data_IF_707207002441
#
_entry.id   IF_707207002441
#
_cell.length_a   1.000
_cell.length_b   1.000
_cell.length_c   1.000
_cell.angle_alpha   90.00
_cell.angle_beta   90.00
_cell.angle_gamma   90.00
#
_symmetry.space_group_name_H-M   'P 1'
#
loop_
_entity.id
_entity.type
_entity.pdbx_description
1 polymer ?
#
# COMPACT_ATOMS: atom_id res chain seq x y z
N UNK A 1 11.44 -16.29 -18.66
CA UNK A 1 10.09 -15.53 -18.70
C UNK A 1 10.72 -14.49 -19.14
N UNK A 2 9.52 -13.50 -19.50
CA UNK A 2 9.67 -12.45 -20.22
C UNK A 2 9.00 -11.26 -19.34
N UNK A 3 10.21 -10.54 -18.90
CA UNK A 3 9.74 -9.59 -17.63
C UNK A 3 8.73 -8.40 -18.16
N UNK A 4 7.81 -8.78 -19.75
CA UNK A 4 7.00 -7.65 -19.76
C UNK A 4 5.82 -8.56 -20.25
N UNK A 5 5.31 -9.73 -19.46
CA UNK A 5 4.55 -10.32 -19.93
C UNK A 5 3.58 -10.84 -18.44
N UNK A 6 4.14 -9.89 -17.46
CA UNK A 6 3.25 -10.12 -15.89
C UNK A 6 1.84 -9.35 -15.97
N UNK A 7 1.12 -9.56 -16.22
CA UNK A 7 -0.39 -8.83 -15.97
C UNK A 7 -0.57 -7.82 -15.00
N UNK A 8 -0.87 -6.53 -15.43
CA UNK A 8 -1.32 -5.45 -15.20
C UNK A 8 -2.32 -5.83 -14.00
N UNK A 9 -2.23 -5.63 -12.67
CA UNK A 9 -3.58 -5.87 -11.28
C UNK A 9 -4.18 -4.48 -11.27
N UNK A 10 -5.16 -4.65 -11.26
CA UNK A 10 -5.97 -3.76 -10.72
C UNK A 10 -7.19 -3.89 -9.83
N UNK A 11 -7.25 -2.87 -8.59
CA UNK A 11 -7.95 -2.67 -7.51
C UNK A 11 -9.33 -1.92 -8.23
N UNK A 12 -10.53 -2.65 -7.83
CA UNK A 12 -12.22 -2.24 -8.27
C UNK A 12 -12.13 -1.09 -7.13
N UNK A 13 -12.60 0.04 -7.66
CA UNK A 13 -12.78 1.26 -6.45
C UNK A 13 -14.13 0.41 -5.82
N UNK A 14 -14.71 -0.06 -4.97
CA UNK A 14 -15.64 -0.78 -4.36
C UNK A 14 -17.19 0.37 -3.88
N UNK A 15 -16.45 1.32 -4.15
CA UNK A 15 -17.47 2.51 -3.75
C UNK A 15 -18.43 3.15 -4.73
N UNK A 16 -17.83 2.52 -6.64
CA UNK A 16 -18.41 2.96 -7.33
C UNK A 16 -18.93 1.63 -8.07
N UNK A 17 -18.50 0.14 -8.14
CA UNK A 17 -18.71 -0.84 -9.08
C UNK A 17 -18.44 -1.86 -7.91
N UNK A 18 -18.95 -3.13 -8.93
CA UNK A 18 -18.54 -4.48 -8.44
C UNK A 18 -17.23 -5.10 -9.46
N UNK A 19 -16.14 -5.62 -9.31
CA UNK A 19 -15.67 -6.62 -10.61
C UNK A 19 -16.31 -6.72 -11.99
N UNK A 20 -17.50 -7.63 -11.97
CA UNK A 20 -18.15 -7.70 -13.06
C UNK A 20 -18.42 -6.41 -13.95
N UNK A 21 -19.01 -5.46 -13.15
CA UNK A 21 -19.67 -4.46 -13.38
C UNK A 21 -18.70 -3.43 -14.47
N UNK A 22 -17.28 -3.40 -13.78
CA UNK A 22 -16.17 -2.79 -14.73
C UNK A 22 -15.44 -3.78 -15.42
N UNK A 23 -15.52 -5.11 -15.71
CA UNK A 23 -15.48 -6.23 -16.64
C UNK A 23 -16.12 -5.44 -17.83
N UNK A 24 -17.82 -5.77 -17.48
CA UNK A 24 -18.27 -4.77 -18.83
C UNK A 24 -18.46 -3.37 -19.27
N UNK A 25 -17.59 -2.60 -18.44
CA UNK A 25 -17.48 -1.22 -18.94
C UNK A 25 -16.36 -1.50 -19.48
N UNK A 26 -15.08 -2.22 -19.29
CA UNK A 26 -13.78 -2.34 -19.82
C UNK A 26 -13.57 -3.31 -21.63
N UNK A 27 -14.67 -3.98 -21.05
CA UNK A 27 -15.22 -5.01 -22.52
C UNK A 27 -15.51 -3.87 -23.86
N UNK A 28 -16.54 -2.85 -23.70
CA UNK A 28 -17.19 -1.68 -23.99
C UNK A 28 -15.68 -0.71 -24.54
N UNK A 29 -14.28 -0.75 -24.10
CA UNK A 29 -13.60 0.12 -24.46
C UNK A 29 -12.46 -0.74 -25.10
N UNK A 30 -13.13 -2.18 -25.75
CA UNK A 30 -11.79 -3.00 -26.34
C UNK A 30 -10.56 -3.44 -25.05
N UNK A 31 -10.51 -3.36 -24.41
CA UNK A 31 -9.84 -3.49 -22.77
C UNK A 31 -10.24 -5.13 -22.54
N UNK A 32 -9.32 -6.03 -22.55
CA UNK A 32 -9.78 -7.47 -22.14
C UNK A 32 -9.14 -7.15 -20.35
N UNK A 33 -10.46 -7.67 -19.92
CA UNK A 33 -9.93 -7.90 -18.41
C UNK A 33 -10.90 -9.08 -17.67
N UNK A 34 -10.40 -9.92 -16.64
CA UNK A 34 -10.21 -11.39 -15.90
C UNK A 34 -10.40 -10.73 -14.49
N UNK A 35 -11.47 -11.32 -13.59
CA UNK A 35 -11.09 -11.55 -12.42
C UNK A 35 -10.08 -12.43 -12.14
N UNK A 36 -9.48 -11.63 -10.73
CA UNK A 36 -8.32 -12.08 -10.25
C UNK A 36 -8.79 -13.39 -9.32
N UNK A 37 -8.06 -14.67 -9.23
CA UNK A 37 -8.99 -15.91 -8.71
C UNK A 37 -8.46 -15.49 -7.30
N UNK A 38 -7.30 -14.62 -6.85
CA UNK A 38 -6.96 -14.57 -5.48
C UNK A 38 -7.65 -13.55 -4.43
N UNK A 39 -8.36 -12.30 -5.09
CA UNK A 39 -9.48 -11.61 -4.44
C UNK A 39 -10.47 -10.97 -5.59
N UNK A 40 -11.78 -11.42 -5.31
CA UNK A 40 -12.80 -10.97 -6.10
C UNK A 40 -12.43 -9.31 -6.27
N UNK A 41 -11.96 -8.69 -5.52
CA UNK A 41 -12.22 -6.92 -5.43
C UNK A 41 -11.31 -6.61 -6.72
N UNK A 42 -10.26 -7.51 -7.06
CA UNK A 42 -9.13 -7.30 -8.28
C UNK A 42 -9.35 -8.02 -9.46
N UNK A 43 -8.75 -7.12 -10.31
CA UNK A 43 -9.05 -7.37 -12.01
C UNK A 43 -7.61 -7.64 -12.66
N UNK A 44 -7.46 -8.59 -13.34
CA UNK A 44 -6.24 -8.99 -14.11
C UNK A 44 -5.99 -8.28 -15.46
N UNK A 45 -5.80 -6.96 -16.05
CA UNK A 45 -5.93 -6.27 -17.34
C UNK A 45 -4.73 -6.69 -18.07
N UNK A 46 -5.24 -7.07 -19.36
CA UNK A 46 -4.20 -7.76 -20.33
C UNK A 46 -4.83 -6.57 -21.90
N UNK A 47 -3.89 -6.36 -22.17
CA UNK A 47 -3.73 -5.67 -23.92
C UNK A 47 -4.80 -4.78 -23.82
N UNK A 48 -4.54 -3.76 -22.44
CA UNK A 48 -5.42 -2.53 -23.05
C UNK A 48 -4.51 -1.16 -23.36
N UNK A 49 -3.50 -1.04 -23.77
CA UNK A 49 -2.86 0.22 -24.16
C UNK A 49 -2.34 0.37 -23.05
N UNK A 50 -2.43 2.05 -22.83
CA UNK A 50 -2.11 3.07 -21.92
C UNK A 50 -3.27 3.06 -20.72
N UNK A 51 -2.85 2.50 -19.35
CA UNK A 51 -4.73 2.78 -18.90
C UNK A 51 -4.75 3.85 -18.20
N UNK A 52 -4.21 4.81 -18.40
CA UNK A 52 -4.66 6.13 -18.06
C UNK A 52 -5.76 6.74 -19.14
N UNK A 53 -5.61 5.95 -20.57
CA UNK A 53 -6.20 6.70 -21.51
C UNK A 53 -7.85 6.11 -21.29
N UNK A 54 -7.60 4.83 -20.43
CA UNK A 54 -8.93 3.89 -20.56
C UNK A 54 -10.63 5.03 -19.85
N UNK A 55 -11.94 5.30 -20.74
CA UNK A 55 -12.96 5.63 -19.85
C UNK A 55 -13.36 5.47 -18.27
N UNK A 56 -12.79 4.44 -18.15
CA UNK A 56 -13.70 3.79 -16.81
C UNK A 56 -11.96 3.74 -15.28
N UNK A 57 -10.87 3.98 -15.99
CA UNK A 57 -9.67 4.65 -15.67
C UNK A 57 -10.25 6.05 -15.45
N UNK A 58 -10.54 7.09 -16.11
CA UNK A 58 -10.41 8.39 -15.66
C UNK A 58 -11.79 8.75 -15.20
N UNK A 59 -12.77 7.50 -15.09
CA UNK A 59 -14.42 7.85 -14.11
C UNK A 59 -13.83 7.26 -13.13
N UNK A 60 -12.75 6.51 -12.55
CA UNK A 60 -12.38 6.53 -10.94
C UNK A 60 -12.96 5.25 -10.78
N UNK A 61 -13.18 4.23 -11.58
CA UNK A 61 -13.73 3.16 -11.50
C UNK A 61 -12.71 2.14 -10.99
N UNK A 62 -11.37 2.39 -11.09
CA UNK A 62 -10.10 1.36 -10.67
C UNK A 62 -8.99 2.30 -10.55
N UNK A 63 -8.07 1.68 -9.85
CA UNK A 63 -6.50 2.00 -9.80
C UNK A 63 -5.58 0.84 -9.93
N UNK A 64 -4.48 0.91 -9.90
CA UNK A 64 -3.64 -0.20 -10.51
C UNK A 64 -2.67 -0.28 -8.93
N UNK A 65 -2.90 -1.06 -9.06
CA UNK A 65 -2.12 -2.04 -7.35
C UNK A 65 -2.09 -3.62 -7.36
N UNK A 66 -0.57 -3.65 -7.21
CA UNK A 66 -0.62 -5.45 -7.07
C UNK A 66 -1.64 -5.76 -5.47
N UNK A 67 -1.61 -6.84 -5.74
CA UNK A 67 -2.49 -7.66 -4.88
C UNK A 67 -1.99 -7.83 -3.82
N UNK A 68 -0.74 -8.04 -3.45
CA UNK A 68 0.46 -8.17 -2.46
C UNK A 68 -0.07 -6.45 -1.23
N UNK A 69 -0.26 -6.01 -2.25
CA UNK A 69 -0.21 -4.61 -1.49
C UNK A 69 -1.51 -4.26 -0.66
N UNK A 70 -2.37 -4.82 -1.73
CA UNK A 70 -4.10 -4.97 -0.93
C UNK A 70 -3.75 -5.99 0.21
N UNK A 71 -3.22 -6.95 0.58
CA UNK A 71 -3.25 -8.03 1.70
C UNK A 71 -2.60 -7.35 3.12
N UNK A 72 -1.78 -6.48 2.61
CA UNK A 72 -1.53 -5.70 3.50
C UNK A 72 -2.23 -4.75 4.23
N UNK A 73 -3.08 -4.10 3.83
CA UNK A 73 -4.05 -2.52 3.76
C UNK A 73 -5.23 -3.79 4.28
N UNK A 74 -5.42 -4.92 3.62
CA UNK A 74 -6.58 -5.94 4.73
C UNK A 74 -6.00 -6.65 5.87
N UNK A 75 -5.08 -6.80 5.88
CA UNK A 75 -4.54 -6.54 7.66
C UNK A 75 -4.60 -5.85 8.39
N UNK A 76 -4.21 -4.88 7.82
CA UNK A 76 -4.75 -3.28 8.95
C UNK A 76 -6.06 -3.67 9.49
N UNK A 77 -6.64 -4.02 8.64
CA UNK A 77 -8.55 -4.26 9.23
C UNK A 77 -9.37 -2.80 9.35
N UNK A 78 -8.93 -1.76 8.54
CA UNK A 78 -9.67 -0.75 8.87
C UNK A 78 -11.37 -0.32 8.71
N UNK A 79 -11.57 0.13 9.33
CA UNK A 79 -13.16 -0.02 9.56
C UNK A 79 -14.07 1.73 9.24
N UNK A 80 -15.49 1.67 9.03
CA UNK A 80 -15.76 2.94 8.80
C UNK A 80 -15.95 3.60 9.98
N UNK A 81 -15.20 4.76 10.24
CA UNK A 81 -14.94 5.50 11.27
C UNK A 81 -13.88 5.46 11.91
N UNK A 82 -12.69 4.65 11.49
CA UNK A 82 -11.66 4.83 11.89
C UNK A 82 -10.65 6.04 11.58
N UNK A 83 -9.63 6.74 12.39
CA UNK A 83 -8.55 7.24 11.98
C UNK A 83 -7.84 6.78 11.49
N UNK A 84 -7.10 6.93 10.13
CA UNK A 84 -5.90 5.75 9.25
C UNK A 84 -5.12 7.18 9.56
N UNK A 85 -3.52 6.31 9.63
CA UNK A 85 -2.38 7.31 9.25
C UNK A 85 -1.47 5.82 8.56
N UNK A 86 -1.24 7.05 6.71
CA UNK A 86 -0.34 6.05 5.94
C UNK A 86 1.07 7.20 5.56
N UNK A 87 2.03 6.72 6.59
CA UNK A 87 3.13 7.27 6.46
C UNK A 87 4.23 7.38 5.38
N UNK A 88 3.60 6.75 4.45
CA UNK A 88 4.23 6.63 3.00
C UNK A 88 3.88 6.50 1.91
N UNK A 89 2.44 7.07 2.13
CA UNK A 89 1.49 6.79 0.99
C UNK A 89 1.60 7.22 -0.61
N UNK A 90 2.13 8.04 -0.89
CA UNK A 90 2.42 8.31 -2.45
C UNK A 90 2.46 6.92 -3.08
N UNK A 91 2.16 6.41 -4.59
CA UNK A 91 1.03 7.12 -5.06
C UNK A 91 -0.36 7.22 -4.80
N UNK A 92 -0.66 6.77 -3.46
CA UNK A 92 -1.76 6.85 -2.83
C UNK A 92 -2.65 5.33 -2.82
N UNK A 93 -2.24 3.92 -3.46
CA UNK A 93 -2.92 3.00 -3.65
C UNK A 93 -3.48 1.89 -2.27
N UNK A 94 -2.70 2.29 -1.49
CA UNK A 94 -3.18 2.15 -0.13
C UNK A 94 -3.89 2.54 0.78
N UNK A 95 -4.21 3.70 0.79
CA UNK A 95 -4.75 5.01 1.23
C UNK A 95 -6.44 4.81 0.83
N UNK A 96 -6.61 4.56 -0.79
CA UNK A 96 -7.34 4.50 -1.62
C UNK A 96 -7.93 2.80 -1.09
N UNK A 97 -6.98 1.81 -0.72
CA UNK A 97 -7.80 0.71 -0.38
C UNK A 97 -8.40 0.82 0.89
N UNK A 98 -7.33 0.99 1.98
CA UNK A 98 -8.40 1.58 2.93
C UNK A 98 -9.63 2.52 3.37
N UNK A 99 -9.81 3.82 2.13
CA UNK A 99 -11.19 4.40 1.73
C UNK A 99 -12.18 3.32 1.95
N UNK A 100 -11.83 2.48 1.01
CA UNK A 100 -12.84 1.66 0.28
C UNK A 100 -13.80 0.75 1.28
N UNK A 101 -12.49 0.06 1.76
CA UNK A 101 -12.89 -0.91 3.30
C UNK A 101 -13.46 -0.05 4.20
N UNK A 102 -13.48 1.42 4.48
CA UNK A 102 -13.91 2.42 5.23
C UNK A 102 -15.12 2.54 4.68
N UNK A 103 -15.37 2.14 3.55
CA UNK A 103 -17.04 2.85 2.90
C UNK A 103 -16.79 4.31 2.32
N UNK A 104 -15.99 4.90 2.63
CA UNK A 104 -15.50 6.46 2.63
C UNK A 104 -16.02 6.84 3.75
N UNK A 105 -15.72 6.18 4.99
CA UNK A 105 -16.12 6.89 6.36
C UNK A 105 -15.16 7.19 7.13
N UNK A 106 -14.95 8.27 7.91
CA UNK A 106 -13.57 8.66 8.65
C UNK A 106 -12.39 9.36 8.64
N UNK A 107 -11.24 9.04 8.65
CA UNK A 107 -10.57 10.26 8.61
C UNK A 107 -9.07 9.18 7.80
N UNK A 108 -8.35 9.89 6.98
CA UNK A 108 -7.17 9.33 6.47
C UNK A 108 -6.14 10.38 6.04
N UNK A 109 -4.76 10.58 7.38
CA UNK A 109 -4.26 11.23 7.12
C UNK A 109 -2.94 10.56 5.56
N UNK A 110 -2.42 10.79 4.79
CA UNK A 110 -1.70 10.27 4.11
C UNK A 110 -0.47 11.41 3.65
N UNK A 111 0.86 10.76 4.64
CA UNK A 111 2.17 11.50 4.64
C UNK A 111 2.75 10.99 3.33
N UNK A 112 3.37 12.11 2.50
CA UNK A 112 4.85 11.89 1.74
C UNK A 112 5.30 12.85 1.67
N UNK A 113 6.77 12.73 1.86
CA UNK A 113 8.35 13.55 1.82
C UNK A 113 8.02 14.48 0.71
N UNK A 114 7.89 14.13 -0.27
CA UNK A 114 7.84 15.04 -1.44
C UNK A 114 6.51 15.40 -2.07
N UNK A 115 6.60 17.00 -2.30
CA UNK A 115 5.20 17.97 -2.32
C UNK A 115 4.34 17.25 -4.39
N UNK A 116 5.04 16.79 -4.59
CA UNK A 116 4.66 16.45 -6.21
C UNK A 116 4.30 15.02 -6.04
N UNK A 117 4.50 14.23 -5.16
CA UNK A 117 4.10 12.61 -4.66
C UNK A 117 2.62 13.24 -3.91
N UNK A 118 2.97 14.09 -3.27
CA UNK A 118 1.07 14.19 -2.51
C UNK A 118 0.29 14.76 -3.15
N UNK A 119 0.72 15.35 -4.21
CA UNK A 119 -0.19 15.49 -5.15
C UNK A 119 -0.93 14.77 -6.31
N UNK A 120 0.08 13.31 -6.80
CA UNK A 120 -0.69 12.55 -6.72
C UNK A 120 -1.57 11.52 -5.93
N UNK A 121 -1.15 11.61 -4.91
CA UNK A 121 -2.44 10.98 -3.70
C UNK A 121 -3.67 11.78 -4.11
N UNK A 122 -3.74 12.94 -4.06
CA UNK A 122 -4.94 13.97 -3.78
C UNK A 122 -5.65 14.06 -5.54
N UNK A 123 -5.20 14.04 -6.31
CA UNK A 123 -5.42 13.67 -7.65
C UNK A 123 -6.09 12.53 -8.16
N UNK A 124 -5.22 11.29 -7.60
CA UNK A 124 -5.82 9.93 -7.03
C UNK A 124 -6.99 9.35 -6.35
N UNK A 125 -7.32 10.32 -5.12
CA UNK A 125 -8.17 10.36 -4.22
C UNK A 125 -9.44 10.98 -4.93
N UNK A 126 -9.76 12.02 -5.85
CA UNK A 126 -10.19 13.67 -5.99
C UNK A 126 -10.95 12.12 -7.52
N UNK A 127 -10.25 11.52 -8.35
CA UNK A 127 -10.71 10.68 -9.40
C UNK A 127 -11.52 9.35 -9.22
N UNK A 128 -10.98 8.81 -7.87
CA UNK A 128 -12.00 7.89 -7.22
C UNK A 128 -12.82 8.02 -6.94
N UNK A 129 -12.84 9.30 -6.50
CA UNK A 129 -14.07 10.19 -5.54
C UNK A 129 -14.36 9.62 -3.95
N UNK A 130 -13.30 9.60 -3.06
CA UNK A 130 -12.41 9.59 -1.74
C UNK A 130 -12.28 11.00 -1.15
N UNK A 131 -13.07 11.51 -0.36
CA UNK A 131 -13.52 12.68 0.38
C UNK A 131 -12.73 12.46 1.63
N UNK A 132 -12.14 11.02 1.87
CA UNK A 132 -11.48 11.26 3.86
C UNK A 132 -10.14 11.09 3.65
N UNK A 133 -9.19 11.20 2.70
CA UNK A 133 -8.24 11.34 2.32
C UNK A 133 -7.90 12.78 2.62
N UNK A 134 -6.95 12.75 3.31
CA UNK A 134 -6.15 14.75 4.07
C UNK A 134 -5.15 13.81 2.95
N UNK A 135 -4.13 14.64 1.93
CA UNK A 135 -2.73 14.23 1.57
C UNK A 135 -1.91 15.43 2.34
N UNK A 136 -0.61 15.16 3.00
CA UNK A 136 0.34 16.37 3.93
C UNK A 136 1.68 15.90 3.10
N UNK A 137 2.81 16.79 3.02
CA UNK A 137 3.84 16.60 3.04
C UNK A 137 4.16 16.64 4.39
N UNK A 138 5.06 15.64 4.52
CA UNK A 138 6.06 15.25 6.21
C UNK A 138 7.04 13.95 5.77
N UNK A 139 8.04 14.41 6.85
CA UNK A 139 9.11 13.87 6.81
C UNK A 139 8.55 12.12 8.04
N UNK A 140 8.15 11.62 7.38
CA UNK A 140 7.54 10.06 8.37
C UNK A 140 8.73 9.64 9.31
N UNK A 141 9.94 10.41 9.27
CA UNK A 141 11.08 10.27 10.29
C UNK A 141 11.01 11.29 11.92
N UNK A 142 10.22 12.32 11.39
CA UNK A 142 10.09 13.63 12.13
C UNK A 142 8.73 12.90 12.79
N UNK A 143 8.84 13.04 14.12
CA UNK A 143 7.62 12.80 14.90
C UNK A 143 6.24 14.79 15.17
N UNK A 144 5.26 14.54 14.73
CA UNK A 144 4.29 15.66 14.98
C UNK A 144 3.91 14.95 16.23
N UNK A 145 4.39 16.14 17.11
CA UNK A 145 3.35 16.16 18.56
C UNK A 145 1.97 16.02 18.56
N UNK A 146 1.15 16.94 17.68
CA UNK A 146 -0.26 17.20 17.38
C UNK A 146 -1.21 16.10 17.10
N UNK A 147 -0.30 14.91 16.59
CA UNK A 147 -0.89 13.12 16.11
C UNK A 147 -0.21 12.12 17.16
N UNK A 148 0.17 12.39 18.52
CA UNK A 148 0.36 11.98 19.68
C UNK A 148 -0.71 10.57 19.74
N UNK A 149 -0.88 9.55 19.25
CA UNK A 149 -1.80 8.44 20.22
C UNK A 149 -3.39 8.98 19.01
N UNK A 150 -3.66 9.52 18.18
CA UNK A 150 -4.48 10.08 17.51
C UNK A 150 -5.08 9.01 16.33
N UNK A 151 -4.24 7.98 15.92
CA UNK A 151 -4.62 7.01 14.93
C UNK A 151 -5.06 5.30 15.47
N UNK A 152 -6.07 5.23 15.27
CA UNK A 152 -7.09 4.27 15.12
C UNK A 152 -6.01 2.87 14.57
N UNK A 153 -5.22 3.18 13.54
CA UNK A 153 -4.72 2.41 12.32
C UNK A 153 -3.34 2.84 11.84
N UNK A 154 -2.15 2.42 11.81
CA UNK A 154 -1.27 3.45 11.08
C UNK A 154 -0.55 2.48 10.07
N UNK A 155 0.01 2.58 9.02
CA UNK A 155 0.71 1.94 8.01
C UNK A 155 2.00 2.46 7.56
N UNK A 156 2.68 2.00 7.25
CA UNK A 156 3.80 2.29 6.92
C UNK A 156 4.76 1.31 5.77
N UNK A 157 4.12 2.06 4.79
CA UNK A 157 4.98 1.35 3.50
C UNK A 157 6.24 1.84 3.04
N UNK A 158 7.00 0.78 3.71
CA UNK A 158 8.93 2.41 3.86
C UNK A 158 8.80 2.06 2.38
N UNK A 159 10.09 2.90 2.03
CA UNK A 159 10.78 2.70 1.39
C UNK A 159 12.29 1.75 1.54
N UNK A 160 12.10 0.82 0.43
CA UNK A 160 12.78 -0.54 0.56
C UNK A 160 14.05 -0.23 -1.00
N UNK A 161 14.90 -1.56 -0.40
CA UNK A 161 15.66 -2.20 -1.82
C UNK A 161 14.61 -2.42 -3.54
N UNK A 162 13.31 -2.79 -2.73
CA UNK A 162 12.86 -3.08 -4.04
C UNK A 162 12.62 -5.03 -4.43
N UNK A 163 13.53 -5.49 -4.04
CA UNK A 163 14.24 -6.84 -4.33
C UNK A 163 12.88 -7.92 -4.73
N UNK A 164 11.58 -7.28 -4.45
CA UNK A 164 10.21 -8.24 -4.57
C UNK A 164 9.98 -8.10 -5.78
N UNK A 165 9.79 -6.76 -6.25
CA UNK A 165 9.40 -6.70 -7.82
C UNK A 165 10.47 -6.25 -8.87
N UNK A 166 11.14 -7.20 -9.23
CA UNK A 166 12.68 -6.96 -10.23
C UNK A 166 11.55 -7.59 -11.27
N UNK A 167 10.55 -8.58 -11.14
CA UNK A 167 9.79 -9.00 -12.25
C UNK A 167 9.19 -8.07 -12.75
N UNK A 168 8.79 -6.53 -12.58
CA UNK A 168 8.17 -5.32 -13.26
C UNK A 168 9.41 -4.14 -13.19
N UNK A 169 10.44 -4.22 -12.35
CA UNK A 169 11.78 -3.37 -12.52
C UNK A 169 12.70 -4.01 -12.42
N UNK A 170 13.05 -4.33 -13.86
CA UNK A 170 14.40 -5.18 -13.99
C UNK A 170 15.82 -4.40 -14.24
N UNK A 171 15.62 -2.95 -13.60
CA UNK A 171 16.72 -1.99 -13.56
C UNK A 171 17.39 -2.83 -11.77
N UNK A 172 16.27 -2.90 -11.33
CA UNK A 172 16.44 -3.23 -9.68
C UNK A 172 18.02 -4.58 -9.64
N UNK A 173 18.14 -5.21 -10.54
CA UNK A 173 19.11 -6.31 -10.47
C UNK A 173 20.47 -5.80 -10.51
N UNK A 174 21.02 -4.02 -10.97
CA UNK A 174 21.90 -3.72 -10.94
C UNK A 174 22.08 -2.94 -9.43
N UNK A 175 21.07 -2.77 -8.80
CA UNK A 175 21.66 -1.68 -7.55
C UNK A 175 22.53 -2.59 -6.90
N UNK A 176 23.26 -1.48 -6.24
CA UNK A 176 24.54 -2.13 -5.24
C UNK A 176 23.55 -2.94 -4.15
N UNK A 177 23.74 -3.63 -3.46
CA UNK A 177 23.11 -4.69 -2.07
C UNK A 177 23.47 -3.41 -1.21
N UNK A 178 24.75 -2.88 -0.78
CA UNK A 178 24.77 -1.92 -0.16
C UNK A 178 24.20 -1.09 0.43
N UNK A 179 23.27 -0.78 -0.42
CA UNK A 179 22.09 0.24 -0.39
C UNK A 179 21.18 -0.22 0.95
N UNK A 180 21.39 -1.47 1.35
CA UNK A 180 20.45 -2.12 2.03
C UNK A 180 21.04 -1.00 3.40
N UNK A 181 22.38 -1.10 3.53
CA UNK A 181 22.88 -0.49 5.32
C UNK A 181 22.11 0.53 5.49
N UNK A 182 21.50 1.70 4.13
CA UNK A 182 21.42 2.82 4.14
C UNK A 182 19.88 3.47 4.20
N UNK A 183 19.04 1.96 4.10
CA UNK A 183 17.59 1.93 4.55
C UNK A 183 17.54 1.45 5.57
N UNK A 184 18.42 1.08 6.33
CA UNK A 184 17.58 -0.29 7.56
C UNK A 184 17.91 1.27 8.71
N UNK A 185 18.08 2.19 8.78
CA UNK A 185 17.89 2.98 9.83
C UNK A 185 16.99 3.89 9.52
N UNK A 186 16.39 4.41 8.68
CA UNK A 186 15.28 5.26 7.51
C UNK A 186 14.29 4.30 8.43
N UNK A 187 14.03 2.88 7.44
CA UNK A 187 13.08 2.10 7.94
C UNK A 187 12.40 1.88 9.14
N UNK A 188 13.34 1.77 9.95
CA UNK A 188 13.41 1.39 11.87
C UNK A 188 12.69 3.18 12.34
N UNK A 189 13.65 4.02 11.86
CA UNK A 189 12.95 5.38 11.84
C UNK A 189 11.38 5.67 12.17
N UNK A 190 11.14 5.54 10.82
CA UNK A 190 9.87 5.63 10.26
C UNK A 190 8.87 4.66 11.17
N UNK A 191 9.37 3.26 11.20
CA UNK A 191 8.32 2.61 12.28
C UNK A 191 8.63 3.05 13.62
N UNK A 192 9.24 3.08 14.14
CA UNK A 192 9.46 3.59 15.77
C UNK A 192 8.81 5.20 15.50
N UNK A 193 9.03 5.99 14.71
CA UNK A 193 7.79 7.22 15.00
C UNK A 193 6.31 7.13 14.56
N UNK A 194 6.10 6.22 13.73
CA UNK A 194 4.80 5.78 13.11
C UNK A 194 3.89 5.10 14.47
N UNK A 195 4.86 4.25 15.68
CA UNK A 195 4.10 3.34 16.51
C UNK A 195 3.62 4.77 16.96
N UNK A 196 4.15 5.59 17.79
CA UNK A 196 3.70 6.76 18.82
C UNK A 196 1.92 7.72 18.32
N UNK A 197 1.63 7.14 17.20
CA UNK A 197 0.69 7.90 16.43
C UNK A 197 -0.44 7.10 16.85
N UNK A 198 -0.16 5.19 17.05
CA UNK A 198 -1.18 4.51 17.39
C UNK A 198 -1.85 4.55 19.22
N UNK A 199 -2.96 4.67 18.63
CA UNK A 199 -4.04 4.52 20.04
C UNK A 199 -3.65 3.38 20.53
N UNK A 200 -3.91 3.27 22.14
CA UNK A 200 -3.80 2.28 22.80
C UNK A 200 -5.02 1.09 21.99
N UNK A 201 -5.09 -0.23 21.91
CA UNK A 201 -5.79 -1.22 21.31
C UNK A 201 -5.94 -0.68 19.43
N UNK A 202 -4.48 0.09 19.21
CA UNK A 202 -4.64 0.08 17.83
C UNK A 202 -4.09 -0.80 17.30
N UNK A 203 -3.57 -0.49 15.87
CA UNK A 203 -2.67 -1.17 15.03
C UNK A 203 -2.04 -0.64 13.97
N UNK A 204 -0.80 -1.36 14.37
CA UNK A 204 0.23 -0.85 13.69
C UNK A 204 0.59 -2.04 12.22
N UNK A 205 1.11 -1.65 10.55
CA UNK A 205 1.50 -2.52 9.77
C UNK A 205 2.06 -1.73 9.11
N UNK A 206 3.68 -2.58 9.27
CA UNK A 206 4.99 -1.98 8.18
C UNK A 206 4.76 -3.37 6.95
N UNK A 207 5.06 -2.73 6.08
CA UNK A 207 5.55 -3.25 4.77
C UNK A 207 6.64 -2.72 3.74
N UNK A 208 7.08 -3.34 3.18
CA UNK A 208 8.00 -3.59 2.27
C UNK A 208 7.95 -4.07 0.96
N UNK A 209 8.14 -3.64 -0.29
CA UNK A 209 8.24 -4.67 -1.61
C UNK A 209 9.48 -5.69 -1.63
N UNK A 210 10.69 -5.87 -0.85
CA UNK A 210 11.75 -6.59 -0.83
C UNK A 210 11.31 -8.15 -0.25
N UNK A 211 12.20 -9.08 -0.25
CA UNK A 211 12.17 -9.74 0.46
C UNK A 211 13.76 -10.31 1.27
N UNK A 212 14.11 -9.10 1.61
CA UNK A 212 15.50 -9.14 2.44
C UNK A 212 15.02 -9.48 3.78
N UNK A 213 15.06 -10.52 4.44
CA UNK A 213 15.04 -10.25 6.07
C UNK A 213 15.66 -9.25 6.73
N UNK A 214 16.85 -8.44 6.28
CA UNK A 214 17.51 -7.83 7.33
C UNK A 214 16.44 -6.32 7.08
N UNK A 215 15.59 -5.52 5.75
CA UNK A 215 14.78 -4.79 5.79
C UNK A 215 13.49 -5.43 6.02
N UNK A 216 12.96 -6.75 6.84
CA UNK A 216 12.09 -7.61 6.40
C UNK A 216 11.82 -7.78 8.37
N UNK A 217 12.47 -8.81 8.51
CA UNK A 217 11.67 -9.25 10.00
C UNK A 217 12.97 -8.69 10.83
N UNK A 218 13.89 -8.02 10.47
CA UNK A 218 15.39 -7.57 10.75
C UNK A 218 14.78 -6.28 11.55
N UNK A 219 14.21 -5.61 10.73
CA UNK A 219 13.74 -4.45 11.62
C UNK A 219 12.64 -4.59 12.58
N UNK A 220 11.77 -5.20 12.04
CA UNK A 220 10.43 -5.48 12.83
C UNK A 220 11.24 -6.32 14.11
N UNK A 221 11.99 -7.07 14.45
CA UNK A 221 12.64 -7.61 15.79
C UNK A 221 13.07 -6.64 16.46
N UNK A 222 14.50 -5.85 15.82
CA UNK A 222 14.39 -4.73 16.13
C UNK A 222 13.30 -3.84 16.94
N UNK A 223 12.58 -3.47 15.91
CA UNK A 223 11.18 -2.47 16.65
C UNK A 223 10.63 -3.14 18.08
N UNK A 224 9.97 -4.66 17.88
CA UNK A 224 9.65 -5.31 19.08
C UNK A 224 10.15 -5.07 20.33
N UNK A 225 11.61 -5.36 20.41
CA UNK A 225 12.60 -5.38 21.39
C UNK A 225 13.02 -4.16 22.07
N UNK A 226 12.25 -2.51 21.11
CA UNK A 226 12.56 -1.26 21.71
C UNK A 226 11.14 -0.73 21.98
N UNK A 227 10.25 -1.73 21.69
CA UNK A 227 8.75 -0.79 22.15
C UNK A 227 7.71 -1.81 22.70
N UNK A 228 8.21 -2.19 23.94
CA UNK A 228 7.50 -3.06 25.27
C UNK A 228 6.03 -2.83 24.62
N UNK A 229 5.38 -2.15 24.63
CA UNK A 229 3.82 -1.96 24.69
C UNK A 229 3.24 -2.04 23.04
N UNK A 230 3.96 -2.45 22.12
CA UNK A 230 3.38 -3.60 21.37
C UNK A 230 3.79 -4.84 21.07
N UNK A 231 3.33 -5.82 20.66
CA UNK A 231 3.11 -6.97 20.68
C UNK A 231 2.95 -7.46 18.95
N UNK A 232 3.44 -8.59 18.49
CA UNK A 232 3.44 -9.36 17.19
C UNK A 232 2.71 -10.34 17.16
N UNK A 233 1.44 -9.84 16.13
CA UNK A 233 0.10 -10.01 15.17
C UNK A 233 0.87 -11.48 14.33
N UNK A 234 1.35 -10.67 13.17
CA UNK A 234 1.76 -11.49 12.32
C UNK A 234 3.00 -11.08 11.62
N UNK A 235 3.54 -11.80 10.89
CA UNK A 235 4.60 -11.85 9.84
C UNK A 235 4.18 -12.72 8.44
N UNK A 236 4.22 -11.84 7.51
CA UNK A 236 4.02 -12.19 6.50
C UNK A 236 4.87 -12.08 5.11
N UNK A 237 5.59 -12.90 4.34
CA UNK A 237 6.50 -13.03 3.35
C UNK A 237 5.77 -13.55 2.32
N UNK A 238 5.19 -12.55 1.40
CA UNK A 238 4.39 -13.16 -0.53
C UNK A 238 5.64 -13.46 -1.15
N UNK A 239 5.92 -14.73 -1.51
CA UNK A 239 6.83 -15.48 -2.74
C UNK A 239 6.24 -14.82 -3.66
N UNK A 240 6.80 -14.31 -4.87
CA UNK A 240 6.44 -14.01 -6.24
C UNK A 240 5.74 -15.40 -7.13
N UNK A 241 4.62 -15.52 -7.52
CA UNK A 241 4.33 -16.63 -8.65
C UNK A 241 4.13 -16.16 -9.06
N UNK A 242 3.79 -17.27 -10.78
CA UNK A 242 3.80 -16.60 -11.94
C UNK A 242 2.36 -16.02 -12.21
N UNK A 243 1.26 -16.67 -11.76
CA UNK A 243 0.03 -15.71 -12.03
C UNK A 243 0.04 -14.78 -10.66
N UNK A 244 0.58 -14.90 -9.90
CA UNK A 244 0.22 -14.00 -8.27
C UNK A 244 1.21 -13.03 -8.20
N UNK A 245 0.84 -12.26 -7.48
CA UNK A 245 1.46 -11.28 -6.76
C UNK A 245 3.28 -10.93 -6.87
N UNK A 246 3.51 -9.93 -7.03
CA UNK A 246 5.23 -9.15 -6.58
C UNK A 246 5.26 -10.07 -5.25
N UNK A 247 6.64 -9.94 -5.45
CA UNK A 247 7.32 -9.86 -4.10
C UNK A 247 7.19 -9.40 -2.92
N UNK A 248 6.92 -9.75 -1.42
CA UNK A 248 6.37 -8.46 -0.67
C UNK A 248 6.36 -8.84 0.60
N UNK A 249 6.67 -8.22 1.92
CA UNK A 249 6.40 -7.96 3.45
C UNK A 249 5.62 -7.61 4.18
N UNK A 250 4.64 -8.35 4.95
CA UNK A 250 4.14 -7.14 5.87
C UNK A 250 4.15 -7.99 7.07
N UNK A 251 4.18 -6.95 8.34
CA UNK A 251 4.07 -6.92 9.45
C UNK A 251 2.78 -6.71 10.29
N UNK A 252 1.94 -6.81 11.01
CA UNK A 252 0.74 -7.04 12.24
C UNK A 252 1.34 -6.53 13.16
N UNK A 253 1.38 -5.25 13.93
CA UNK A 253 1.48 -5.09 15.49
C UNK A 253 -0.01 -4.76 16.20
N UNK A 254 -0.31 -4.68 17.46
CA UNK A 254 -0.78 -3.89 18.55
C UNK A 254 -0.35 -3.76 19.01
N UNK A 255 -1.01 -2.24 19.83
CA UNK A 255 -0.82 -1.65 20.78
C UNK A 255 -1.31 -1.70 21.74
N UNK A 256 -0.33 -2.82 23.04
CA UNK A 256 -1.32 -2.77 24.03
C UNK A 256 -1.94 -2.24 24.72
#
# INVERSE_FOLDING_TARGET
MCIRDRPVTARVNTLKASSDELIALLSGENAVAEKCPEDENYIILKNTGAVEELKAYKAGFFHVQDISCGKAVKALSPKAGDTVFDMCSSPGGKAFTAAQLMKNKGKILAFDLYPQRVKLCEEGALRLGIDIIEAKVGDACVFLPEYEKAADKVLCDVPCSGFGIIGRKPEIRYKDIAIIDNLLPVQYNILANAAKYVKSGGTLVYSTCTLSRAENEGVCEKFLGNNAEFRKISFNTIIPTENGGDGFFFAVFGRI
#
